data_IF_384032523556
#
_entry.id   IF_384032523556
#
_cell.length_a   1.000
_cell.length_b   1.000
_cell.length_c   1.000
_cell.angle_alpha   90.00
_cell.angle_beta   90.00
_cell.angle_gamma   90.00
#
_symmetry.space_group_name_H-M   'P 1'
#
loop_
_entity.id
_entity.type
_entity.pdbx_description
1 polymer ?
#
# COMPACT_ATOMS: atom_id res chain seq x y z
N UNK A 1 19.01 -18.01 -23.59
CA UNK A 1 17.92 -17.45 -24.11
C UNK A 1 16.31 -17.25 -23.33
N UNK A 2 16.16 -17.74 -22.30
CA UNK A 2 15.10 -17.33 -21.89
C UNK A 2 14.92 -16.53 -20.47
N UNK A 3 16.31 -16.02 -20.13
CA UNK A 3 16.45 -14.77 -19.33
C UNK A 3 16.22 -13.53 -19.77
N UNK A 4 16.49 -13.37 -21.12
CA UNK A 4 16.35 -12.46 -21.91
C UNK A 4 14.96 -11.56 -22.55
N UNK A 5 14.19 -12.89 -22.78
CA UNK A 5 12.82 -12.83 -22.98
C UNK A 5 11.90 -12.50 -21.75
N UNK A 6 12.22 -13.06 -20.97
CA UNK A 6 11.44 -12.51 -19.36
C UNK A 6 11.84 -11.03 -18.98
N UNK A 7 13.12 -10.44 -18.87
CA UNK A 7 13.76 -9.37 -18.39
C UNK A 7 12.69 -8.24 -19.51
N UNK A 8 12.37 -8.65 -20.93
CA UNK A 8 11.90 -7.98 -21.52
C UNK A 8 10.40 -8.02 -21.39
N UNK A 9 9.35 -9.04 -20.91
CA UNK A 9 8.41 -8.91 -20.97
C UNK A 9 7.89 -8.35 -19.31
N UNK A 10 9.64 -8.13 -18.12
CA UNK A 10 9.17 -7.38 -17.28
C UNK A 10 9.15 -5.92 -17.38
N UNK A 11 9.99 -5.13 -18.01
CA UNK A 11 10.43 -3.98 -18.46
C UNK A 11 8.80 -3.73 -19.12
N UNK A 12 8.18 -4.55 -19.82
CA UNK A 12 7.00 -3.78 -20.81
C UNK A 12 5.92 -4.07 -19.60
N UNK A 13 5.55 -4.70 -18.48
CA UNK A 13 4.54 -4.82 -17.96
C UNK A 13 5.06 -3.39 -16.84
N UNK A 14 6.29 -2.80 -16.27
CA UNK A 14 6.99 -2.12 -15.97
C UNK A 14 6.57 -0.85 -16.27
N UNK A 15 6.30 -0.71 -17.86
CA UNK A 15 6.35 0.56 -18.20
C UNK A 15 4.27 0.54 -18.31
N UNK A 16 3.84 -0.19 -18.34
CA UNK A 16 1.70 -0.40 -18.01
C UNK A 16 1.95 -0.06 -16.58
N UNK A 17 2.21 -0.42 -16.04
CA UNK A 17 2.04 0.04 -14.40
C UNK A 17 2.21 0.93 -14.03
N UNK A 18 3.61 1.99 -14.54
CA UNK A 18 3.91 3.29 -14.17
C UNK A 18 2.93 4.00 -15.09
N UNK A 19 2.28 3.71 -16.27
CA UNK A 19 1.25 4.78 -16.81
C UNK A 19 0.18 5.06 -15.91
N UNK A 20 -0.21 3.41 -15.82
CA UNK A 20 -1.09 3.80 -14.64
C UNK A 20 -1.15 4.21 -13.31
N UNK A 21 -0.12 4.22 -12.85
CA UNK A 21 0.07 4.74 -11.74
C UNK A 21 0.73 6.50 -11.84
N UNK A 22 0.70 6.84 -13.11
CA UNK A 22 0.79 8.39 -13.25
C UNK A 22 -0.44 8.94 -13.35
N UNK A 23 -1.45 7.88 -14.62
CA UNK A 23 -2.80 8.75 -14.32
C UNK A 23 -3.15 8.76 -12.82
N UNK A 24 -3.51 7.68 -12.38
CA UNK A 24 -3.83 7.42 -11.03
C UNK A 24 -3.72 8.93 -10.08
N UNK A 25 -2.90 9.38 -10.15
CA UNK A 25 -2.48 10.66 -9.53
C UNK A 25 -3.83 12.09 -9.73
N UNK A 26 -3.62 11.67 -10.29
CA UNK A 26 -5.01 12.83 -10.89
C UNK A 26 -6.60 12.27 -11.43
N UNK A 27 -6.19 11.33 -11.81
CA UNK A 27 -7.95 10.47 -12.41
C UNK A 27 -8.42 9.36 -11.01
N UNK A 28 -9.67 9.51 -10.96
CA UNK A 28 -10.14 7.94 -10.15
C UNK A 28 -9.92 6.86 -11.10
N UNK A 29 -9.61 5.63 -10.02
CA UNK A 29 -10.11 4.26 -10.54
C UNK A 29 -11.07 4.08 -11.49
N UNK A 30 -12.54 5.06 -11.79
CA UNK A 30 -13.48 4.18 -12.54
C UNK A 30 -13.50 5.30 -13.67
N UNK A 31 -12.81 6.43 -13.65
CA UNK A 31 -12.32 7.22 -14.95
C UNK A 31 -11.37 6.39 -15.69
N UNK A 32 -10.13 6.01 -15.21
CA UNK A 32 -9.37 5.48 -16.27
C UNK A 32 -9.55 3.94 -17.00
N UNK A 33 -9.34 4.10 -18.02
CA UNK A 33 -9.89 2.58 -18.86
C UNK A 33 -8.36 2.14 -19.24
N UNK A 34 -8.58 1.23 -20.23
CA UNK A 34 -7.16 0.48 -21.00
C UNK A 34 -6.87 1.76 -22.22
N UNK A 35 -7.61 2.42 -22.68
CA UNK A 35 -7.62 3.19 -23.74
C UNK A 35 -6.27 4.69 -23.06
N UNK A 36 -6.90 4.88 -21.55
CA UNK A 36 -6.30 5.91 -21.24
C UNK A 36 -4.50 5.46 -20.96
N UNK A 37 -4.23 4.08 -20.68
CA UNK A 37 -3.19 3.53 -20.35
C UNK A 37 -2.35 3.10 -21.14
N UNK A 38 -3.39 3.20 -22.56
CA UNK A 38 -2.32 2.71 -23.45
C UNK A 38 -1.51 4.10 -24.60
N UNK A 39 -2.74 5.02 -24.01
CA UNK A 39 -2.04 6.85 -25.33
C UNK A 39 -0.98 7.06 -24.00
N UNK A 40 -0.61 6.92 -22.48
CA UNK A 40 0.20 6.71 -22.33
C UNK A 40 1.57 5.73 -21.97
N UNK A 41 1.71 4.80 -23.03
CA UNK A 41 2.41 3.85 -23.13
C UNK A 41 3.27 3.87 -24.62
N UNK A 42 4.09 2.81 -24.61
CA UNK A 42 4.50 2.90 -26.40
C UNK A 42 3.61 1.76 -26.85
N UNK A 43 2.70 1.22 -26.01
CA UNK A 43 1.46 0.02 -26.65
C UNK A 43 0.62 0.64 -27.06
N UNK A 44 -0.34 -0.20 -28.02
CA UNK A 44 -1.80 -0.42 -28.39
C UNK A 44 -2.39 -1.01 -27.50
N UNK A 45 -3.44 -0.70 -27.42
CA UNK A 45 -4.34 -1.31 -26.58
C UNK A 45 -4.87 -2.72 -26.34
N UNK A 46 -5.00 -3.76 -27.89
CA UNK A 46 -4.36 -4.63 -28.07
C UNK A 46 -2.75 -5.29 -27.37
N UNK A 47 -1.81 -4.83 -27.66
CA UNK A 47 -0.84 -5.51 -27.35
C UNK A 47 -0.39 -4.98 -25.59
N UNK A 48 -1.86 -4.65 -24.92
CA UNK A 48 -1.74 -4.39 -23.46
C UNK A 48 -2.30 -5.60 -22.98
N UNK A 49 -3.18 -5.93 -23.50
CA UNK A 49 -3.97 -8.02 -23.89
C UNK A 49 -3.30 -8.84 -23.41
N UNK A 50 -1.68 -8.82 -23.63
CA UNK A 50 -0.32 -9.87 -24.01
C UNK A 50 -0.08 -9.80 -22.26
N UNK A 51 -0.66 -8.86 -21.85
CA UNK A 51 0.41 -8.94 -20.06
C UNK A 51 -0.93 -8.85 -19.30
N UNK A 52 -2.01 -8.12 -19.36
CA UNK A 52 -2.74 -7.78 -18.12
C UNK A 52 -4.65 -7.89 -19.15
N UNK A 53 -5.49 -8.71 -18.46
CA UNK A 53 -6.47 -9.07 -19.26
C UNK A 53 -7.34 -7.73 -18.82
N UNK A 54 -7.68 -7.06 -17.75
CA UNK A 54 -8.45 -6.20 -17.48
C UNK A 54 -7.58 -4.97 -16.81
N UNK A 55 -8.23 -4.09 -16.10
CA UNK A 55 -7.45 -2.59 -15.47
C UNK A 55 -7.38 -2.87 -14.47
N UNK A 56 -7.93 -3.71 -13.41
CA UNK A 56 -8.19 -4.09 -12.35
C UNK A 56 -7.15 -4.95 -12.23
N UNK A 57 -6.10 -6.04 -12.83
CA UNK A 57 -4.93 -6.48 -13.02
C UNK A 57 -4.00 -5.67 -13.10
N UNK A 58 -3.89 -4.49 -13.74
CA UNK A 58 -2.91 -3.57 -13.61
C UNK A 58 -3.09 -2.64 -12.43
N UNK A 59 -4.03 -2.57 -12.13
CA UNK A 59 -4.26 -1.91 -10.11
C UNK A 59 -3.84 -2.84 -9.46
N UNK A 60 -4.01 -4.03 -9.58
CA UNK A 60 -3.89 -5.10 -8.67
C UNK A 60 -1.21 -5.07 -8.84
N UNK A 61 -1.49 -5.16 -9.78
CA UNK A 61 0.18 -5.40 -10.04
C UNK A 61 0.72 -4.29 -9.72
N UNK A 62 0.17 -2.84 -9.78
CA UNK A 62 0.38 -1.39 -8.99
C UNK A 62 0.67 -1.31 -7.66
N UNK A 63 -0.55 -2.06 -6.62
CA UNK A 63 -0.90 -2.34 -5.51
C UNK A 63 0.34 -3.41 -4.87
N UNK A 64 0.73 -4.58 -5.43
CA UNK A 64 1.43 -5.52 -5.69
C UNK A 64 3.22 -4.36 -5.74
N UNK A 65 3.76 -4.20 -6.53
CA UNK A 65 4.50 -2.53 -6.53
C UNK A 65 4.87 -2.07 -5.18
N UNK A 66 3.93 -1.02 -4.93
CA UNK A 66 3.50 -0.63 -3.77
C UNK A 66 4.32 -1.03 -1.93
N UNK A 67 3.70 -2.64 -2.05
CA UNK A 67 3.53 -3.20 -0.81
C UNK A 67 5.42 -3.97 -0.84
N UNK A 68 5.99 -4.02 -2.41
CA UNK A 68 7.16 -4.43 -2.55
C UNK A 68 8.26 -3.29 -2.00
N UNK A 69 7.65 -1.55 -2.56
CA UNK A 69 8.86 -0.94 -2.26
C UNK A 69 8.29 -0.43 -0.63
N UNK A 70 7.38 -0.33 0.07
CA UNK A 70 7.19 -0.39 1.72
C UNK A 70 7.53 -1.31 2.49
N UNK A 71 7.83 -2.77 1.85
CA UNK A 71 8.49 -3.58 2.39
C UNK A 71 9.94 -3.50 1.79
N UNK A 72 10.97 -2.82 1.26
CA UNK A 72 11.83 -2.56 0.85
C UNK A 72 12.54 -1.46 2.28
N UNK A 73 11.41 -0.28 2.62
CA UNK A 73 11.59 0.63 3.74
C UNK A 73 12.13 0.13 5.11
N UNK A 74 10.65 -1.21 5.56
CA UNK A 74 11.00 -1.93 6.38
C UNK A 74 12.09 -2.71 6.53
N UNK A 75 12.50 -3.23 5.67
CA UNK A 75 14.05 -3.57 5.38
C UNK A 75 14.97 -2.68 5.94
N UNK A 76 14.99 -1.92 5.48
CA UNK A 76 16.26 -0.60 5.61
C UNK A 76 15.75 -0.10 7.18
N UNK A 77 14.61 0.20 7.36
CA UNK A 77 14.60 0.15 9.28
C UNK A 77 14.84 -1.19 10.13
N UNK A 78 14.67 -2.43 9.32
CA UNK A 78 15.96 -3.23 10.26
C UNK A 78 16.99 -3.11 10.17
N UNK A 79 17.54 -2.80 8.70
CA UNK A 79 19.63 -3.14 8.47
C UNK A 79 20.02 -1.66 9.56
N UNK A 80 19.54 -0.55 9.62
CA UNK A 80 20.06 0.74 9.96
C UNK A 80 19.96 0.50 11.85
N UNK A 81 18.92 -0.39 12.20
CA UNK A 81 18.96 0.12 13.39
C UNK A 81 19.13 -1.31 14.45
N UNK A 82 19.94 -1.20 15.29
CA UNK A 82 19.65 -2.57 16.51
C UNK A 82 18.80 -2.30 17.40
N UNK A 83 18.50 -1.51 17.73
CA UNK A 83 17.17 -0.97 19.07
C UNK A 83 16.14 -0.02 18.53
N UNK A 84 15.50 -0.11 19.11
CA UNK A 84 14.39 1.28 19.04
C UNK A 84 13.22 0.92 20.37
N UNK A 85 13.02 2.33 20.44
CA UNK A 85 12.07 2.30 21.58
C UNK A 85 11.02 2.54 20.86
N UNK A 86 9.72 2.16 21.79
CA UNK A 86 8.30 1.94 20.80
C UNK A 86 7.79 3.31 20.34
N UNK A 87 8.33 4.79 20.95
CA UNK A 87 8.21 5.47 20.42
C UNK A 87 9.06 6.12 18.87
N UNK A 88 10.28 5.63 19.09
CA UNK A 88 11.24 5.48 17.90
C UNK A 88 10.78 4.58 16.70
N UNK A 89 10.09 4.37 17.16
CA UNK A 89 9.48 2.58 15.71
C UNK A 89 8.09 3.24 15.70
N UNK A 90 7.32 3.43 16.23
CA UNK A 90 5.86 4.10 15.93
C UNK A 90 6.49 5.44 15.04
N UNK A 91 7.31 6.41 15.01
CA UNK A 91 7.23 7.32 14.54
C UNK A 91 8.18 7.07 13.29
N UNK A 92 8.96 6.17 12.98
CA UNK A 92 9.63 5.12 11.73
C UNK A 92 8.54 4.77 10.80
N UNK A 93 7.66 3.70 11.79
CA UNK A 93 6.39 2.99 10.88
C UNK A 93 5.67 4.02 10.02
N UNK A 94 5.43 5.13 10.82
CA UNK A 94 4.66 6.37 10.15
C UNK A 94 5.13 6.73 9.62
N UNK A 95 6.23 7.35 8.99
CA UNK A 95 7.16 7.95 8.31
C UNK A 95 6.75 6.82 6.79
N UNK A 96 7.60 5.65 7.49
CA UNK A 96 7.33 4.88 6.01
C UNK A 96 6.02 4.67 5.36
N UNK A 97 4.58 4.72 6.17
CA UNK A 97 3.22 4.53 5.55
C UNK A 97 2.85 6.01 4.84
N UNK A 98 3.98 7.08 5.37
CA UNK A 98 3.31 8.56 4.99
C UNK A 98 3.72 8.88 3.27
N UNK A 99 4.70 7.59 3.14
CA UNK A 99 5.39 8.25 1.50
C UNK A 99 4.57 7.42 0.78
N UNK A 100 3.60 6.39 1.25
CA UNK A 100 2.97 5.40 0.46
C UNK A 100 1.39 5.74 0.44
N UNK A 101 1.35 6.94 0.55
CA UNK A 101 -0.22 7.33 -0.09
C UNK A 101 -0.98 6.70 -1.08
N UNK A 102 -0.04 6.39 -2.28
CA UNK A 102 -0.81 5.61 -3.29
C UNK A 102 -1.02 4.40 -3.03
N UNK A 103 -0.29 3.78 -2.04
CA UNK A 103 -0.74 1.93 -1.48
C UNK A 103 -2.13 2.17 -0.73
N UNK A 104 -2.10 3.26 0.27
CA UNK A 104 -3.11 3.07 1.39
C UNK A 104 -4.74 3.52 0.14
N UNK A 105 -3.86 4.14 -0.56
CA UNK A 105 -5.51 4.69 -1.59
C UNK A 105 -6.08 3.61 -2.29
N UNK A 106 -5.07 2.66 -2.90
CA UNK A 106 -5.45 1.03 -3.90
C UNK A 106 -6.03 0.79 -2.77
N UNK A 107 -5.76 0.16 -1.50
CA UNK A 107 -6.32 -0.62 -0.62
C UNK A 107 -7.75 0.12 0.26
N UNK A 108 -7.58 1.58 0.29
CA UNK A 108 -9.05 1.83 0.60
C UNK A 108 -10.49 1.65 -0.37
N UNK A 109 -9.51 2.49 -1.31
CA UNK A 109 -10.85 2.79 -2.39
C UNK A 109 -11.19 1.28 -3.69
N UNK A 110 -10.55 0.45 -4.07
CA UNK A 110 -10.35 -0.41 -4.79
C UNK A 110 -10.06 -1.47 -4.79
N UNK A 111 -9.79 -2.20 -3.33
CA UNK A 111 -9.43 -3.82 -2.91
C UNK A 111 -10.06 -4.34 -3.47
N UNK A 112 -11.30 -4.46 -3.15
CA UNK A 112 -12.23 -5.71 -3.55
C UNK A 112 -12.50 -5.66 -5.40
N UNK A 113 -12.60 -4.22 -6.14
CA UNK A 113 -12.66 -4.32 -7.28
C UNK A 113 -11.54 -5.01 -8.06
N UNK A 114 -10.85 -5.01 -7.26
CA UNK A 114 -8.94 -5.35 -8.13
C UNK A 114 -9.07 -7.04 -7.84
N UNK A 115 -9.35 -7.60 -6.72
CA UNK A 115 -9.36 -9.10 -6.47
C UNK A 115 -10.73 -9.44 -7.38
N UNK A 116 -11.64 -8.94 -7.41
CA UNK A 116 -12.71 -9.36 -8.13
C UNK A 116 -12.79 -10.16 -9.23
N UNK A 117 -11.90 -9.12 -10.08
CA UNK A 117 -11.76 -8.57 -11.70
C UNK A 117 -10.35 -9.07 -12.06
N UNK A 118 -9.37 -10.01 -10.92
CA UNK A 118 -7.90 -10.35 -11.34
C UNK A 118 -7.94 -11.82 -11.69
N UNK A 119 -6.84 -12.17 -12.53
CA UNK A 119 -6.76 -13.87 -13.07
C UNK A 119 -6.35 -13.85 -11.24
N UNK A 120 -6.47 -15.50 -11.06
CA UNK A 120 -6.09 -15.91 -9.67
C UNK A 120 -4.48 -16.45 -9.40
N UNK A 121 -4.18 -16.39 -10.54
CA UNK A 121 -2.26 -15.82 -10.79
C UNK A 121 -1.75 -14.52 -10.74
N UNK A 122 -2.50 -13.65 -10.63
CA UNK A 122 -2.26 -12.58 -10.30
C UNK A 122 -2.28 -11.98 -9.03
N UNK A 123 -3.31 -12.65 -8.40
CA UNK A 123 -4.22 -12.52 -7.20
C UNK A 123 -3.06 -13.34 -6.25
N UNK A 124 -2.53 -14.27 -6.58
CA UNK A 124 -1.52 -15.33 -5.66
C UNK A 124 -0.27 -14.81 -5.36
N UNK A 125 0.26 -13.66 -6.33
CA UNK A 125 1.47 -13.10 -7.10
C UNK A 125 1.35 -11.73 -6.38
N UNK A 126 0.45 -11.19 -6.05
CA UNK A 126 0.06 -10.05 -4.75
C UNK A 126 -0.14 -10.60 -3.52
N UNK A 127 -0.84 -11.57 -3.26
CA UNK A 127 -0.42 -11.84 -1.81
C UNK A 127 0.35 -12.43 -1.49
N UNK A 128 1.43 -12.89 -2.06
CA UNK A 128 2.69 -13.08 -1.73
C UNK A 128 3.76 -11.68 -1.81
N UNK A 129 3.33 -10.48 -2.16
CA UNK A 129 3.92 -9.62 -1.52
C UNK A 129 3.60 -9.17 -0.56
N UNK A 130 2.13 -8.89 -0.42
CA UNK A 130 1.49 -8.30 0.62
C UNK A 130 2.02 -9.50 2.03
N UNK A 131 2.01 -10.60 1.96
CA UNK A 131 2.94 -11.53 2.69
C UNK A 131 4.10 -11.41 3.21
N UNK A 132 4.91 -10.98 2.55
CA UNK A 132 6.43 -10.05 2.88
C UNK A 132 5.99 -8.99 3.38
N UNK A 133 5.80 -8.30 3.19
CA UNK A 133 5.55 -7.18 4.09
C UNK A 133 4.73 -7.05 5.12
N UNK A 134 4.17 -7.95 5.56
CA UNK A 134 3.95 -8.57 6.96
C UNK A 134 4.62 -9.13 7.52
N UNK A 135 5.18 -10.26 6.85
CA UNK A 135 6.92 -10.64 7.64
C UNK A 135 7.70 -9.61 7.97
N UNK A 136 7.51 -8.50 7.04
CA UNK A 136 9.03 -7.52 7.63
C UNK A 136 8.38 -6.69 8.77
N UNK A 137 7.10 -6.46 8.72
CA UNK A 137 6.59 -5.94 9.90
C UNK A 137 6.76 -6.41 10.64
N UNK A 138 6.41 -8.29 10.81
CA UNK A 138 6.74 -9.04 12.25
C UNK A 138 7.80 -8.95 13.01
N UNK A 139 8.98 -8.89 11.69
CA UNK A 139 10.49 -8.98 11.96
C UNK A 139 10.78 -7.39 12.88
N UNK A 140 10.17 -6.77 12.13
CA UNK A 140 10.24 -5.64 12.71
C UNK A 140 10.31 -5.44 14.24
N UNK A 141 8.59 -5.68 14.58
CA UNK A 141 8.47 -5.68 15.97
C UNK A 141 8.91 -7.04 16.93
N UNK A 142 9.72 -8.48 16.18
CA UNK A 142 10.47 -9.28 17.07
C UNK A 142 11.71 -8.70 17.17
N UNK A 143 12.27 -7.76 16.61
CA UNK A 143 13.52 -7.34 16.38
C UNK A 143 13.87 -6.55 17.11
N UNK A 144 13.06 -5.57 17.67
CA UNK A 144 12.81 -3.98 18.51
C UNK A 144 11.84 -4.09 19.80
N UNK A 145 11.40 -5.46 19.71
CA UNK A 145 10.34 -5.98 21.07
C UNK A 145 10.73 -7.42 21.42
N UNK A 146 11.74 -7.73 21.67
CA UNK A 146 12.21 -9.21 21.87
C UNK A 146 11.50 -10.11 23.04
N UNK A 147 10.76 -8.69 24.08
CA UNK A 147 9.99 -9.53 25.29
C UNK A 147 8.64 -9.61 25.02
N UNK A 148 7.73 -9.05 23.81
CA UNK A 148 6.55 -9.63 23.00
C UNK A 148 6.29 -10.31 22.75
N UNK A 149 5.09 -11.17 23.92
CA UNK A 149 4.41 -12.62 23.53
C UNK A 149 4.55 -12.66 22.51
N UNK A 150 3.98 -14.03 21.69
CA UNK A 150 3.40 -14.08 20.24
C UNK A 150 2.49 -13.54 20.03
N UNK A 151 1.09 -14.23 21.56
CA UNK A 151 -0.08 -13.13 21.12
C UNK A 151 0.11 -11.65 21.11
N UNK A 152 0.67 -11.41 21.41
CA UNK A 152 0.77 -9.81 21.43
C UNK A 152 1.47 -9.50 20.00
N UNK A 153 2.31 -9.73 19.58
CA UNK A 153 2.99 -10.10 18.04
C UNK A 153 1.99 -9.96 17.13
N UNK A 154 1.20 -10.97 17.59
CA UNK A 154 -0.09 -11.49 16.37
C UNK A 154 -1.07 -9.98 16.94
N UNK A 155 -1.41 -9.94 17.61
CA UNK A 155 -2.43 -8.54 18.48
C UNK A 155 -2.17 -7.74 17.41
N UNK A 156 -0.73 -6.71 17.96
CA UNK A 156 -0.26 -5.99 16.71
C UNK A 156 -0.71 -6.09 15.31
N UNK A 157 -0.11 -7.26 14.96
CA UNK A 157 -0.13 -7.41 13.51
C UNK A 157 -1.79 -6.95 12.77
N UNK A 158 -3.08 -7.94 13.98
CA UNK A 158 -4.13 -8.27 13.36
C UNK A 158 -4.90 -6.67 13.83
N UNK A 159 -4.44 -5.99 14.57
CA UNK A 159 -4.80 -4.25 14.34
C UNK A 159 -5.01 -3.55 13.80
N UNK A 160 -3.11 -3.72 13.21
CA UNK A 160 -2.53 -2.13 12.75
C UNK A 160 -2.81 -2.65 11.27
N UNK A 161 -2.82 -4.08 10.23
CA UNK A 161 -3.26 -4.24 9.05
C UNK A 161 -4.27 -3.74 8.50
N UNK A 162 -6.00 -4.42 9.61
CA UNK A 162 -6.87 -3.53 9.04
C UNK A 162 -6.62 -1.94 9.30
N UNK A 163 -6.27 -1.36 10.03
CA UNK A 163 -6.22 -0.01 10.16
C UNK A 163 -5.63 0.69 9.15
N UNK A 164 -5.06 0.04 8.13
CA UNK A 164 -3.88 0.48 6.55
C UNK A 164 -5.46 0.81 6.07
N UNK A 165 -6.24 0.01 5.76
CA UNK A 165 -7.46 0.30 4.90
C UNK A 165 -8.31 1.21 5.23
N UNK A 166 -8.26 1.69 5.97
CA UNK A 166 -9.38 3.12 6.61
C UNK A 166 -8.60 4.36 6.42
N UNK A 167 -7.17 4.38 6.40
CA UNK A 167 -6.13 5.03 6.89
C UNK A 167 -6.50 6.27 5.63
N UNK A 168 -6.45 5.40 4.22
CA UNK A 168 -6.38 6.99 3.46
C UNK A 168 -7.33 7.75 3.44
N UNK A 169 -8.45 7.40 3.63
CA UNK A 169 -9.72 8.51 3.55
C UNK A 169 -10.06 9.37 4.87
N UNK A 170 -9.25 9.02 6.01
CA UNK A 170 -9.25 10.06 7.22
C UNK A 170 -8.20 11.38 6.77
N UNK A 171 -7.23 10.62 6.52
CA UNK A 171 -6.44 11.87 5.72
C UNK A 171 -6.48 12.33 4.38
N UNK A 172 -6.97 12.04 3.61
CA UNK A 172 -7.48 12.42 2.59
C UNK A 172 -9.28 13.17 2.12
N UNK A 173 -9.57 13.96 3.00
CA UNK A 173 -10.97 14.21 2.80
C UNK A 173 -11.35 15.17 2.21
N UNK A 174 -12.29 14.93 1.34
CA UNK A 174 -12.44 15.66 -0.03
C UNK A 174 -13.14 16.88 0.19
N UNK A 175 -13.45 17.79 -0.46
CA UNK A 175 -14.00 19.23 -0.17
C UNK A 175 -15.25 19.41 0.19
N UNK A 176 -15.98 18.32 -0.63
CA UNK A 176 -17.34 18.28 -0.62
C UNK A 176 -17.84 17.09 0.50
N UNK A 177 -16.78 16.20 1.74
CA UNK A 177 -17.12 15.95 2.71
C UNK A 177 -16.60 16.98 3.94
N UNK A 178 -15.73 18.00 3.85
CA UNK A 178 -15.41 19.01 4.64
C UNK A 178 -17.00 20.05 4.53
N UNK A 179 -17.31 20.48 3.94
CA UNK A 179 -18.39 21.01 3.66
C UNK A 179 -19.80 20.55 4.27
N UNK A 180 -19.90 19.14 4.20
CA UNK A 180 -20.78 18.66 4.78
C UNK A 180 -20.77 17.82 6.18
N UNK A 181 -19.35 17.89 6.66
CA UNK A 181 -19.08 17.62 8.30
C UNK A 181 -19.54 19.00 8.64
N UNK A 182 -19.31 20.24 8.29
CA UNK A 182 -19.53 22.16 8.65
C UNK A 182 -21.23 22.33 8.44
N UNK A 183 -21.61 21.59 7.62
CA UNK A 183 -23.57 21.84 7.56
C UNK A 183 -23.63 21.00 9.05
N UNK A 184 -23.23 20.17 8.93
CA UNK A 184 -23.69 18.56 9.93
C UNK A 184 -22.98 18.89 11.56
N UNK A 185 -22.19 20.27 11.61
CA UNK A 185 -21.75 20.47 13.03
C UNK A 185 -21.03 19.37 13.78
N UNK A 186 -20.22 18.57 12.36
CA UNK A 186 -19.29 17.47 13.05
C UNK A 186 -18.21 18.31 13.45
N UNK A 187 -17.50 18.24 14.34
CA UNK A 187 -15.99 18.58 14.42
C UNK A 187 -15.10 17.36 13.92
N UNK A 188 -14.21 17.57 13.05
CA UNK A 188 -13.46 17.41 12.63
C UNK A 188 -11.67 17.52 12.50
N UNK A 189 -10.90 16.92 13.07
CA UNK A 189 -9.06 17.44 13.01
C UNK A 189 -8.63 16.68 11.92
N UNK A 190 -8.27 17.82 10.66
CA UNK A 190 -7.74 17.26 9.49
C UNK A 190 -6.02 17.09 9.83
N UNK A 191 -5.93 15.54 10.13
CA UNK A 191 -4.82 14.53 10.60
C UNK A 191 -3.76 14.45 9.31
N UNK A 192 -2.86 14.32 9.24
CA UNK A 192 -2.03 13.56 8.21
C UNK A 192 -1.73 12.05 8.03
N UNK A 193 -1.33 11.42 7.33
CA UNK A 193 -1.17 9.52 7.69
C UNK A 193 -0.24 9.50 8.90
N UNK A 194 0.88 10.79 9.09
CA UNK A 194 1.77 10.74 10.40
C UNK A 194 1.13 10.46 11.14
N UNK A 195 0.41 11.90 11.19
CA UNK A 195 -0.51 12.03 12.89
C UNK A 195 -1.55 11.15 13.23
N UNK A 196 -2.43 10.47 12.63
CA UNK A 196 -2.88 9.04 12.61
C UNK A 196 -2.36 7.52 12.82
N UNK A 197 -1.04 7.54 12.72
CA UNK A 197 -0.21 6.36 12.06
C UNK A 197 0.32 6.70 13.36
N UNK A 198 1.12 7.31 13.78
CA UNK A 198 1.84 7.10 14.78
C UNK A 198 1.39 7.10 16.21
N UNK A 199 0.36 7.55 16.60
CA UNK A 199 -0.52 7.44 17.89
C UNK A 199 -1.04 5.99 17.90
N UNK A 200 -1.26 5.26 16.81
CA UNK A 200 -2.34 4.60 16.78
C UNK A 200 -0.85 2.99 16.54
N UNK A 201 0.42 3.47 16.32
CA UNK A 201 1.37 2.73 16.34
C UNK A 201 1.79 2.59 18.41
N UNK A 202 2.00 3.82 18.27
CA UNK A 202 2.71 3.73 20.36
C UNK A 202 1.39 3.22 21.01
N UNK A 203 0.27 3.58 20.37
CA UNK A 203 -1.27 2.37 21.76
C UNK A 203 -0.90 1.17 21.53
N UNK A 204 -0.73 0.60 19.84
CA UNK A 204 -0.49 -0.47 20.03
C UNK A 204 0.68 -1.50 20.64
N UNK A 205 1.72 -0.59 20.99
CA UNK A 205 3.16 -1.05 21.67
C UNK A 205 2.66 -0.29 23.26
N UNK A 206 1.79 -0.15 23.54
CA UNK A 206 2.10 0.07 24.91
C UNK A 206 2.21 -0.91 26.01
N UNK A 207 3.27 -0.73 26.78
CA UNK A 207 3.43 -1.51 27.68
C UNK A 207 4.89 -2.79 27.08
N UNK A 208 5.16 -2.06 26.23
CA UNK A 208 6.44 -3.06 25.46
C UNK A 208 7.15 -1.84 25.43
N UNK A 209 9.07 -2.14 26.22
CA UNK A 209 9.46 -0.91 25.91
C UNK A 209 11.26 -2.46 25.49
#
# INVERSE_FOLDING_TARGET
>A
MPKASQSRTNARKEEIISACAALYETMSFKDITLKDISQATSFTRTSIYNYFQTKEEIFLALLQREYDLWRQDLLVLLDIHEAMTADAFAAALAHTLARRARMLKLLSMNHYDMEANSRMENLVAFKRSYGAAMQAVTRCVKKFFPHMPAEAVQGFLYAFFPFLFGLYPYAYVTDKQKAAMDQADVPYPFLSLYDLTYPCVRKLLDGFH
#
